data_IF_875357399847
#
_entry.id   IF_875357399847
#
_cell.length_a   1.000
_cell.length_b   1.000
_cell.length_c   1.000
_cell.angle_alpha   90.00
_cell.angle_beta   90.00
_cell.angle_gamma   90.00
#
_symmetry.space_group_name_H-M   'P 1'
#
loop_
_entity.id
_entity.type
_entity.pdbx_description
1 polymer ?
#
# COMPACT_ATOMS: atom_id res chain seq x y z
N UNK A 1 -40.01 12.63 17.44
CA UNK A 1 -39.30 11.46 17.10
C UNK A 1 -38.57 11.43 15.57
N UNK A 2 -37.30 11.54 15.41
CA UNK A 2 -36.89 12.17 14.13
C UNK A 2 -36.41 10.36 13.50
N UNK A 3 -37.06 10.41 12.29
CA UNK A 3 -36.92 8.85 12.39
C UNK A 3 -35.64 9.23 10.96
N UNK A 4 -34.59 8.21 11.16
CA UNK A 4 -33.31 8.34 10.22
C UNK A 4 -34.20 7.47 9.18
N UNK A 5 -33.54 8.08 7.60
CA UNK A 5 -33.59 7.42 6.63
C UNK A 5 -32.87 5.78 6.41
N UNK A 6 -33.41 4.54 6.39
CA UNK A 6 -33.20 3.23 6.51
C UNK A 6 -32.50 3.09 5.13
N UNK A 7 -31.33 3.20 5.55
CA UNK A 7 -29.66 2.34 4.74
C UNK A 7 -30.68 0.92 4.29
N UNK A 8 -30.80 0.57 2.49
CA UNK A 8 -31.13 -0.59 1.85
C UNK A 8 -29.96 -1.41 2.85
N UNK A 9 -30.54 -2.56 3.12
CA UNK A 9 -30.06 -3.71 3.36
C UNK A 9 -29.57 -4.26 2.12
N UNK A 10 -28.05 -4.66 2.10
CA UNK A 10 -27.55 -5.10 0.86
C UNK A 10 -26.16 -4.76 0.54
N UNK A 11 -25.32 -3.89 0.53
CA UNK A 11 -23.95 -3.79 0.45
C UNK A 11 -23.57 -4.49 1.42
N UNK A 12 -22.71 -5.68 1.17
CA UNK A 12 -21.90 -6.12 1.90
C UNK A 12 -20.70 -5.32 1.86
N UNK A 13 -20.07 -5.44 2.74
CA UNK A 13 -18.65 -4.79 2.91
C UNK A 13 -18.25 -5.37 1.15
N UNK A 14 -18.16 -4.21 0.11
CA UNK A 14 -17.19 -4.79 -1.45
C UNK A 14 -15.61 -5.17 -0.51
N UNK A 15 -15.58 -6.21 -0.11
CA UNK A 15 -14.07 -6.40 -0.13
C UNK A 15 -13.36 -7.16 -1.37
N UNK A 16 -13.27 -6.43 -2.56
CA UNK A 16 -12.45 -5.79 -3.42
C UNK A 16 -11.60 -4.52 -3.76
N UNK A 17 -10.80 -4.42 -2.28
CA UNK A 17 -9.62 -4.11 -2.39
C UNK A 17 -8.29 -4.93 -3.13
N UNK A 18 -8.93 -5.65 -4.36
CA UNK A 18 -8.10 -6.73 -4.87
C UNK A 18 -6.95 -5.53 -5.45
N UNK A 19 -6.63 -4.75 -4.80
CA UNK A 19 -5.70 -3.91 -5.52
C UNK A 19 -4.16 -4.42 -4.50
N UNK A 20 -3.49 -5.92 -4.73
CA UNK A 20 -2.57 -6.40 -4.21
C UNK A 20 -1.66 -5.79 -4.99
N UNK A 21 -1.63 -4.41 -3.90
CA UNK A 21 0.05 -3.95 -4.12
C UNK A 21 0.83 -5.03 -4.30
N UNK A 22 1.71 -4.92 -5.43
CA UNK A 22 2.73 -5.67 -5.33
C UNK A 22 4.20 -5.24 -4.35
N UNK A 23 4.41 -6.70 -4.01
CA UNK A 23 5.15 -5.99 -2.55
C UNK A 23 6.08 -5.30 -2.77
N UNK A 24 5.74 -4.30 -2.12
CA UNK A 24 6.88 -3.23 -2.09
C UNK A 24 7.91 -3.62 -1.45
N UNK A 25 9.02 -2.90 -1.30
CA UNK A 25 10.33 -2.91 -0.51
C UNK A 25 10.26 -2.50 0.70
N UNK A 26 9.70 -2.62 1.98
CA UNK A 26 9.40 -2.46 2.98
C UNK A 26 10.31 -1.12 3.81
N UNK A 27 11.58 -1.12 3.16
CA UNK A 27 12.64 -0.56 3.26
C UNK A 27 12.75 0.77 2.70
N UNK A 28 12.79 0.64 1.17
CA UNK A 28 12.88 2.11 0.24
C UNK A 28 11.41 2.18 -0.49
N UNK A 29 10.27 1.47 -0.05
CA UNK A 29 9.03 1.55 -0.20
C UNK A 29 9.21 2.13 -2.20
N UNK A 30 9.70 0.95 -2.84
CA UNK A 30 9.86 0.80 -3.87
C UNK A 30 10.98 1.56 -4.79
N UNK A 31 11.56 3.01 -4.15
CA UNK A 31 12.35 3.77 -4.69
C UNK A 31 13.77 3.15 -5.35
N UNK A 32 13.76 2.14 -4.88
CA UNK A 32 15.33 1.44 -5.34
C UNK A 32 16.58 2.02 -4.23
N UNK A 33 16.70 3.10 -3.33
CA UNK A 33 17.93 3.68 -2.29
C UNK A 33 17.88 3.09 -0.97
N UNK A 34 18.94 3.60 -0.40
CA UNK A 34 18.77 3.04 0.59
C UNK A 34 18.49 4.38 2.02
N UNK A 35 17.51 4.79 2.39
CA UNK A 35 16.65 5.82 3.45
C UNK A 35 17.38 5.97 4.38
N UNK A 36 17.88 4.72 4.92
CA UNK A 36 18.33 4.81 6.91
C UNK A 36 19.97 5.21 6.71
N UNK A 37 21.00 4.83 5.75
CA UNK A 37 22.42 5.29 5.71
C UNK A 37 22.64 6.45 4.30
N UNK A 38 22.50 6.17 3.61
CA UNK A 38 22.60 7.38 2.36
C UNK A 38 22.22 6.67 1.37
N UNK A 39 21.08 7.88 0.81
CA UNK A 39 20.31 7.90 -0.25
C UNK A 39 21.12 7.55 -1.49
N UNK A 40 22.43 7.81 -1.70
CA UNK A 40 23.14 7.32 -2.96
C UNK A 40 23.53 6.30 -2.97
N UNK A 41 23.17 5.40 -2.20
CA UNK A 41 23.71 4.00 -2.30
C UNK A 41 22.49 3.00 -2.16
N UNK A 42 22.51 1.79 -2.91
CA UNK A 42 21.34 0.68 -3.29
C UNK A 42 20.55 0.16 -2.32
N UNK A 43 18.86 0.04 -1.83
CA UNK A 43 18.93 -0.57 -1.04
C UNK A 43 19.15 -2.11 -0.60
N UNK A 44 19.55 -2.33 0.64
CA UNK A 44 20.31 -3.21 0.34
C UNK A 44 19.41 -4.56 0.66
N UNK A 45 17.54 -4.38 1.10
CA UNK A 45 16.76 -5.36 1.24
C UNK A 45 16.97 -5.75 -0.69
N UNK A 46 16.18 -4.96 -1.36
CA UNK A 46 16.39 -4.99 -2.64
C UNK A 46 17.39 -4.91 -3.59
N UNK A 47 18.22 -4.49 -3.41
CA UNK A 47 19.52 -4.77 -3.97
C UNK A 47 19.43 -3.67 -5.09
N UNK A 48 18.49 -2.56 -4.86
CA UNK A 48 18.46 -1.79 -5.56
C UNK A 48 17.39 -2.20 -6.65
N UNK A 49 16.96 -2.72 -6.63
CA UNK A 49 15.15 -3.16 -7.23
C UNK A 49 14.37 -2.33 -7.30
N UNK A 50 14.02 -1.17 -8.19
CA UNK A 50 13.15 -0.63 -8.43
C UNK A 50 11.78 -0.95 -8.82
N UNK A 51 10.35 -0.59 -8.05
CA UNK A 51 9.30 -1.29 -8.82
C UNK A 51 8.18 -0.36 -8.84
N UNK A 52 7.61 -0.87 -9.58
CA UNK A 52 6.52 0.24 -10.23
C UNK A 52 5.19 1.20 -9.88
#
# INVERSE_FOLDING_TARGET
MTTAPKLPEGLEPEHGDDWEDEPVCARCHGDGMDPWNDYLLDCPECQGRQQP
#
